data_IF_110468909555
#
_entry.id   IF_110468909555
#
_cell.length_a   1.000
_cell.length_b   1.000
_cell.length_c   1.000
_cell.angle_alpha   90.00
_cell.angle_beta   90.00
_cell.angle_gamma   90.00
#
_symmetry.space_group_name_H-M   'P 1'
#
loop_
_entity.id
_entity.type
_entity.pdbx_description
1 polymer ?
#
# COMPACT_ATOMS: atom_id res chain seq x y z
N UNK A 1 -6.66 3.84 8.99
CA UNK A 1 -7.07 3.69 7.97
C UNK A 1 -7.43 2.48 7.53
N UNK A 2 -8.19 2.25 6.90
CA UNK A 2 -9.46 0.76 6.26
C UNK A 2 -10.23 1.44 5.23
N UNK A 3 -10.11 0.77 4.51
CA UNK A 3 -11.34 0.67 3.01
C UNK A 3 -12.48 0.01 3.54
N UNK A 4 -13.61 0.89 3.75
CA UNK A 4 -15.01 0.59 3.93
C UNK A 4 -16.01 -0.09 3.26
N UNK A 5 -15.70 0.58 2.16
CA UNK A 5 -16.33 0.52 0.76
C UNK A 5 -15.76 0.03 -0.12
N UNK A 6 -16.04 -1.84 -0.50
CA UNK A 6 -14.92 -2.00 -2.16
C UNK A 6 -15.60 -1.28 -3.35
N UNK A 7 -15.28 -1.13 -4.22
CA UNK A 7 -15.85 -0.78 -5.55
C UNK A 7 -16.75 -1.75 -5.94
N UNK A 8 -18.27 -0.83 -6.27
CA UNK A 8 -19.37 -1.80 -7.09
C UNK A 8 -19.14 -1.49 -8.60
N UNK A 9 -19.13 -2.24 -9.36
CA UNK A 9 -19.40 -2.41 -11.12
C UNK A 9 -20.93 -2.40 -11.19
N UNK A 10 -21.60 -1.44 -12.23
CA UNK A 10 -22.31 -1.14 -12.53
C UNK A 10 -22.61 -2.84 -13.92
N UNK A 11 -23.96 -2.48 -14.38
CA UNK A 11 -24.36 -4.02 -15.16
C UNK A 11 -22.95 -4.60 -15.99
N UNK A 12 -22.70 -3.37 -16.67
CA UNK A 12 -22.07 -3.48 -18.28
C UNK A 12 -20.79 -3.55 -17.66
N UNK A 13 -20.42 -3.57 -16.63
CA UNK A 13 -18.64 -4.01 -15.84
C UNK A 13 -18.97 -5.31 -15.33
N UNK A 14 -19.87 -5.46 -15.06
CA UNK A 14 -20.06 -6.72 -14.53
C UNK A 14 -20.23 -8.04 -15.39
N UNK A 15 -20.93 -7.95 -16.46
CA UNK A 15 -20.65 -8.59 -17.82
C UNK A 15 -19.27 -8.32 -18.41
N UNK A 16 -19.09 -7.56 -18.20
CA UNK A 16 -17.08 -7.35 -18.82
C UNK A 16 -16.62 -8.36 -17.80
N UNK A 17 -16.40 -8.40 -16.57
CA UNK A 17 -16.01 -9.37 -15.60
C UNK A 17 -16.45 -10.64 -15.68
N UNK A 18 -17.59 -10.93 -15.75
CA UNK A 18 -17.89 -12.01 -16.19
C UNK A 18 -17.98 -13.05 -17.29
N UNK A 19 -17.47 -11.81 -18.08
CA UNK A 19 -17.05 -12.59 -19.72
C UNK A 19 -15.59 -12.84 -19.50
N UNK A 20 -15.03 -12.07 -18.78
CA UNK A 20 -13.51 -12.44 -18.35
C UNK A 20 -13.65 -13.57 -17.37
N UNK A 21 -13.95 -14.19 -16.49
CA UNK A 21 -13.25 -14.93 -15.66
C UNK A 21 -13.88 -16.51 -16.20
N UNK A 22 -14.98 -16.72 -17.14
CA UNK A 22 -15.52 -17.50 -18.35
C UNK A 22 -13.84 -17.74 -19.49
N UNK A 23 -12.93 -16.77 -19.93
CA UNK A 23 -12.10 -17.17 -20.72
C UNK A 23 -11.35 -18.36 -20.63
N UNK A 24 -11.30 -19.12 -21.48
CA UNK A 24 -10.01 -20.54 -21.39
C UNK A 24 -8.70 -19.81 -20.74
N UNK A 25 -8.09 -18.94 -21.53
CA UNK A 25 -6.69 -18.72 -20.96
C UNK A 25 -7.06 -17.30 -20.44
N UNK A 26 -6.86 -16.73 -19.43
CA UNK A 26 -6.50 -15.81 -18.61
C UNK A 26 -5.51 -15.56 -18.26
N UNK A 27 -4.68 -14.22 -18.31
CA UNK A 27 -3.68 -13.33 -18.10
C UNK A 27 -3.29 -12.55 -17.34
N UNK A 28 -2.29 -12.37 -16.22
CA UNK A 28 -2.43 -10.79 -15.62
C UNK A 28 -1.86 -9.84 -16.51
N UNK A 29 -1.63 -10.15 -17.89
CA UNK A 29 -1.50 -8.82 -18.53
C UNK A 29 -2.94 -8.63 -19.28
N UNK A 30 -4.04 -9.17 -19.41
CA UNK A 30 -4.82 -8.84 -19.95
C UNK A 30 -5.23 -7.59 -19.46
N UNK A 31 -5.06 -7.49 -18.26
CA UNK A 31 -5.35 -5.84 -17.46
C UNK A 31 -4.91 -5.14 -18.31
N UNK A 32 -4.06 -4.98 -19.28
CA UNK A 32 -3.45 -3.67 -19.95
C UNK A 32 -4.23 -3.29 -20.88
N UNK A 33 -4.91 -4.49 -21.16
CA UNK A 33 -5.70 -4.68 -22.84
C UNK A 33 -7.01 -3.43 -22.59
N UNK A 34 -7.02 -3.00 -23.58
CA UNK A 34 -8.54 -1.43 -23.65
C UNK A 34 -9.49 -1.66 -23.80
N UNK A 35 -10.10 -2.78 -23.69
CA UNK A 35 -11.27 -3.26 -23.14
C UNK A 35 -11.70 -2.70 -21.77
N UNK A 36 -10.83 -3.21 -20.72
CA UNK A 36 -10.71 -2.68 -19.39
C UNK A 36 -10.74 -1.25 -18.91
N UNK A 37 -10.17 -0.56 -20.37
CA UNK A 37 -10.02 0.99 -19.99
C UNK A 37 -10.98 1.62 -19.27
N UNK A 38 -12.69 1.47 -19.33
CA UNK A 38 -13.42 2.26 -18.87
C UNK A 38 -13.38 1.64 -16.78
N UNK A 39 -13.63 0.47 -17.15
CA UNK A 39 -13.80 -0.42 -15.80
C UNK A 39 -12.47 0.64 -14.65
N UNK A 40 -11.39 0.22 -15.51
CA UNK A 40 -10.00 0.85 -14.63
C UNK A 40 -10.15 2.26 -14.10
N UNK A 41 -10.96 2.93 -15.07
CA UNK A 41 -11.41 4.31 -14.69
C UNK A 41 -11.90 4.55 -13.50
N UNK A 42 -12.95 3.68 -13.81
CA UNK A 42 -13.71 3.85 -12.57
C UNK A 42 -13.25 3.32 -11.08
N UNK A 43 -12.48 1.99 -11.24
CA UNK A 43 -11.91 1.34 -9.76
C UNK A 43 -11.43 3.03 -9.56
N UNK A 44 -10.41 3.32 -10.00
CA UNK A 44 -9.31 4.16 -10.21
C UNK A 44 -10.05 5.08 -9.50
N UNK A 45 -11.18 6.05 -9.91
CA UNK A 45 -11.49 7.46 -9.06
C UNK A 45 -12.82 6.86 -7.97
N UNK A 46 -13.14 5.42 -7.93
CA UNK A 46 -13.70 5.12 -6.83
C UNK A 46 -12.87 5.20 -5.40
N UNK A 47 -11.69 4.17 -5.53
CA UNK A 47 -11.07 4.32 -4.73
C UNK A 47 -9.85 5.58 -3.76
N UNK A 48 -9.66 6.12 -4.82
CA UNK A 48 -8.81 7.70 -4.97
C UNK A 48 -9.87 8.67 -3.74
N UNK A 49 -11.18 8.64 -4.06
CA UNK A 49 -11.73 9.37 -2.93
C UNK A 49 -12.22 8.07 -1.63
N UNK A 50 -12.80 6.79 -1.81
CA UNK A 50 -12.55 6.07 -0.46
C UNK A 50 -11.64 6.12 0.24
N UNK A 51 -10.56 6.00 -0.43
CA UNK A 51 -8.93 6.06 0.81
C UNK A 51 -8.82 7.70 1.21
N UNK A 52 -9.46 8.43 0.89
CA UNK A 52 -9.35 10.48 0.71
C UNK A 52 -8.07 10.86 0.27
N UNK A 53 -7.16 10.00 -0.65
CA UNK A 53 -6.69 10.21 -1.45
C UNK A 53 -5.08 9.89 -0.43
N UNK A 54 -4.86 8.88 0.42
CA UNK A 54 -3.75 8.25 1.10
C UNK A 54 -3.56 6.82 0.73
N UNK A 55 -2.18 6.44 0.53
CA UNK A 55 -1.96 5.81 -0.13
C UNK A 55 -1.74 4.29 0.83
N UNK A 56 -2.63 3.37 1.50
CA UNK A 56 -2.52 2.46 1.99
C UNK A 56 -1.51 1.88 2.58
N UNK A 57 -0.24 2.03 2.32
CA UNK A 57 1.20 1.09 2.78
C UNK A 57 1.88 2.34 3.20
N UNK A 58 2.20 3.42 3.02
CA UNK A 58 2.96 4.32 2.83
C UNK A 58 2.01 5.88 3.76
N UNK A 59 1.02 5.31 4.10
CA UNK A 59 0.36 6.46 4.88
C UNK A 59 0.01 8.01 3.80
N UNK A 60 1.14 7.37 3.51
CA UNK A 60 1.24 9.80 2.40
C UNK A 60 0.18 9.98 1.93
N UNK A 61 -0.38 10.77 2.33
CA UNK A 61 -1.86 11.77 1.04
C UNK A 61 -1.30 12.52 -0.06
N UNK A 62 -1.30 12.08 -1.50
CA UNK A 62 -1.50 12.91 -2.44
C UNK A 62 -2.60 13.16 -2.73
N UNK A 63 -2.85 14.86 -2.60
CA UNK A 63 -4.15 15.29 -2.92
C UNK A 63 -3.97 16.14 -4.59
N UNK A 64 -3.28 15.07 -5.57
CA UNK A 64 -3.18 15.56 -7.14
C UNK A 64 -4.04 14.80 -7.48
N UNK A 65 -5.27 15.29 -7.86
CA UNK A 65 -6.09 14.37 -9.60
C UNK A 65 -5.50 14.26 -10.63
N UNK A 66 -4.72 14.57 -10.68
CA UNK A 66 -3.94 14.15 -11.91
C UNK A 66 -3.31 12.76 -11.80
N UNK A 67 -3.69 11.84 -12.59
CA UNK A 67 -3.79 10.22 -12.54
C UNK A 67 -2.54 10.03 -12.74
N UNK A 68 -1.63 10.60 -12.53
CA UNK A 68 0.26 10.13 -12.50
C UNK A 68 1.00 9.65 -10.62
N UNK A 69 -0.06 10.11 -9.89
CA UNK A 69 0.40 9.32 -8.97
C UNK A 69 0.08 8.00 -8.37
N UNK A 70 -1.27 7.61 -8.69
CA UNK A 70 -1.37 6.90 -8.48
C UNK A 70 -1.95 5.71 -9.39
N UNK A 71 -1.73 4.38 -8.92
CA UNK A 71 -2.11 3.28 -9.94
C UNK A 71 -3.35 2.01 -8.82
N UNK A 72 -3.98 1.89 -9.52
CA UNK A 72 -4.94 0.55 -9.30
C UNK A 72 -3.66 -0.51 -8.83
N UNK A 73 -4.29 -1.02 -7.21
CA UNK A 73 -3.24 -2.29 -6.86
C UNK A 73 -3.54 -3.22 -6.85
N UNK A 74 -3.39 -4.48 -6.88
CA UNK A 74 -3.99 -5.45 -6.67
C UNK A 74 -3.29 -6.58 -5.51
N UNK A 75 -4.04 -5.94 -4.68
CA UNK A 75 -2.85 -6.48 -3.19
C UNK A 75 -2.63 -7.87 -3.15
N UNK A 76 -3.66 -9.07 -3.84
CA UNK A 76 -2.63 -10.14 -4.19
C UNK A 76 -2.27 -9.97 -5.88
N UNK A 77 -1.21 -10.16 -6.42
CA UNK A 77 -1.03 -10.01 -7.39
C UNK A 77 -1.52 -10.36 -8.50
N UNK A 78 -1.85 -9.69 -9.54
CA UNK A 78 -3.02 -10.48 -10.63
C UNK A 78 -2.21 -11.03 -11.75
N UNK A 79 -0.66 -12.00 -11.60
CA UNK A 79 0.12 -12.33 -12.22
C UNK A 79 0.58 -13.73 -11.23
N UNK A 80 -0.02 -13.78 -10.02
CA UNK A 80 -0.13 -15.15 -9.22
C UNK A 80 -1.30 -15.47 -9.18
N UNK A 81 -2.87 -14.65 -9.28
CA UNK A 81 -3.92 -14.83 -8.89
C UNK A 81 -4.69 -14.29 -9.96
N UNK A 82 -4.65 -14.64 -11.22
CA UNK A 82 -5.47 -13.99 -12.07
C UNK A 82 -7.30 -13.70 -12.10
N UNK A 83 -7.65 -14.96 -11.52
CA UNK A 83 -8.97 -15.08 -11.07
C UNK A 83 -9.24 -14.25 -10.22
N UNK A 84 -8.43 -13.47 -9.35
CA UNK A 84 -8.82 -12.17 -7.87
C UNK A 84 -8.69 -10.94 -8.82
N UNK A 85 -8.40 -10.94 -10.32
CA UNK A 85 -7.72 -9.83 -10.96
C UNK A 85 -9.29 -8.41 -10.88
N UNK A 86 -10.34 -9.15 -10.55
CA UNK A 86 -11.40 -7.73 -10.59
C UNK A 86 -12.45 -8.10 -9.50
N UNK A 87 -11.88 -8.92 -8.14
CA UNK A 87 -11.98 -8.70 -6.70
C UNK A 87 -12.34 -7.34 -6.27
N UNK A 88 -13.55 -6.94 -5.99
CA UNK A 88 -13.29 -5.07 -5.36
C UNK A 88 -12.52 -5.47 -4.20
N UNK A 89 -12.45 -6.64 -3.00
CA UNK A 89 -11.97 -6.51 -2.33
C UNK A 89 -10.46 -6.40 -2.32
N UNK A 90 -10.11 -6.92 -3.81
CA UNK A 90 -8.23 -7.21 -3.89
C UNK A 90 -7.87 -6.01 -4.37
N UNK A 91 -9.05 -5.24 -4.54
CA UNK A 91 -8.45 -3.71 -5.25
C UNK A 91 -8.53 -2.82 -4.44
N UNK A 92 -7.21 -1.91 -4.61
CA UNK A 92 -7.40 -0.43 -3.97
C UNK A 92 -6.39 -0.05 -4.98
N UNK A 93 -6.20 1.58 -4.59
CA UNK A 93 -5.00 2.81 -5.08
C UNK A 93 -3.91 2.63 -4.31
N UNK A 94 -2.73 2.52 -4.85
CA UNK A 94 -1.54 2.51 -4.17
C UNK A 94 -0.57 3.88 -4.97
N UNK A 95 0.49 4.07 -3.91
CA UNK A 95 1.51 5.27 -4.71
C UNK A 95 1.90 4.58 -5.96
N UNK A 96 2.81 5.25 -7.11
CA UNK A 96 3.56 4.25 -7.78
C UNK A 96 4.67 3.50 -7.17
N UNK A 97 5.58 4.33 -6.28
CA UNK A 97 6.56 3.71 -5.38
C UNK A 97 6.37 2.63 -4.57
N UNK A 98 5.35 2.25 -4.02
CA UNK A 98 4.74 1.28 -2.92
C UNK A 98 4.26 -0.07 -4.14
N UNK A 99 3.33 0.21 -5.17
CA UNK A 99 2.85 -0.83 -6.06
C UNK A 99 3.58 -1.20 -6.72
N UNK A 100 5.00 -0.55 -6.98
CA UNK A 100 6.11 -0.60 -7.81
C UNK A 100 7.11 -1.45 -7.09
N UNK A 101 7.46 -0.92 -5.66
CA UNK A 101 8.16 -1.68 -4.86
C UNK A 101 7.81 -3.19 -4.38
N UNK A 102 6.63 -3.44 -4.11
CA UNK A 102 5.54 -4.58 -3.84
C UNK A 102 5.52 -5.45 -5.04
N UNK A 103 5.10 -5.02 -6.68
CA UNK A 103 5.32 -5.79 -7.63
C UNK A 103 4.46 -6.59 -7.58
N UNK A 104 5.08 -8.17 -7.85
CA UNK A 104 4.74 -9.84 -7.98
C UNK A 104 4.65 -10.19 -6.78
N UNK A 105 5.20 -9.97 -5.38
CA UNK A 105 5.62 -10.33 -4.11
C UNK A 105 4.61 -10.80 -3.44
N UNK A 106 4.62 -12.38 -3.06
CA UNK A 106 3.84 -13.60 -2.59
C UNK A 106 3.67 -12.65 -1.43
N UNK A 107 2.03 -12.40 -1.02
CA UNK A 107 1.04 -11.60 -0.14
C UNK A 107 0.27 -12.51 1.02
N UNK A 108 0.18 -14.02 0.17
CA UNK A 108 -0.83 -14.71 0.77
C UNK A 108 0.24 -15.59 1.73
N UNK A 109 -0.77 -15.97 2.50
CA UNK A 109 0.34 -16.96 3.82
C UNK A 109 -0.11 -18.57 3.14
N UNK A 110 -0.76 -18.89 2.74
CA UNK A 110 -1.25 -20.01 1.59
C UNK A 110 -1.33 -19.49 0.22
N UNK A 111 -0.23 -19.68 -0.79
CA UNK A 111 -0.33 -19.13 -2.22
C UNK A 111 -1.12 -20.37 -3.26
N UNK A 112 -1.42 -21.18 -2.16
CA UNK A 112 -2.46 -22.48 -3.03
C UNK A 112 -3.88 -21.81 -3.02
N UNK A 113 -4.60 -21.13 -2.26
CA UNK A 113 -5.77 -20.50 -2.37
C UNK A 113 -6.25 -20.37 -3.72
N UNK A 114 -7.66 -21.20 -4.00
CA UNK A 114 -8.06 -21.52 -5.04
C UNK A 114 -9.36 -20.30 -4.99
N UNK A 115 -10.28 -20.03 -4.06
CA UNK A 115 -10.83 -18.87 -3.38
C UNK A 115 -10.42 -17.68 -2.85
N UNK A 116 -11.21 -16.50 -2.93
CA UNK A 116 -10.64 -15.04 -2.73
C UNK A 116 -10.64 -15.58 -0.98
N UNK A 117 -9.60 -14.87 -0.19
CA UNK A 117 -9.19 -15.19 1.19
C UNK A 117 -10.11 -13.85 1.59
N UNK A 118 -11.05 -13.97 2.46
CA UNK A 118 -11.99 -13.09 3.08
C UNK A 118 -11.29 -12.39 4.60
N UNK A 119 -10.31 -13.14 4.82
CA UNK A 119 -9.72 -12.93 6.74
C UNK A 119 -8.64 -12.20 6.37
N UNK A 120 -8.07 -10.96 7.21
CA UNK A 120 -7.08 -10.64 7.72
C UNK A 120 -5.64 -11.59 7.72
N UNK A 121 -5.72 -12.66 8.50
CA UNK A 121 -4.69 -13.57 8.64
C UNK A 121 -4.46 -14.39 7.60
N UNK A 122 -5.04 -14.64 6.50
CA UNK A 122 -4.51 -14.89 5.17
C UNK A 122 -3.61 -14.37 4.26
N UNK A 123 -2.78 -12.77 5.23
CA UNK A 123 -2.42 -11.97 4.31
C UNK A 123 -1.03 -11.91 5.18
N UNK A 124 0.02 -11.89 4.59
CA UNK A 124 1.33 -11.24 5.33
C UNK A 124 1.72 -9.84 4.92
N UNK A 125 1.08 -9.09 4.13
CA UNK A 125 0.93 -7.96 3.92
C UNK A 125 -0.24 -6.80 4.94
N UNK A 126 -0.96 -6.47 4.75
CA UNK A 126 -1.49 -5.11 5.79
C UNK A 126 -2.46 -5.34 4.16
N UNK A 127 -4.01 -5.38 4.47
CA UNK A 127 -4.31 -6.14 3.63
C UNK A 127 -5.77 -4.53 3.89
N UNK A 128 -5.24 -3.20 2.98
CA UNK A 128 -6.36 -2.39 2.63
C UNK A 128 -7.92 -2.31 3.40
N UNK A 129 -8.55 -3.70 3.01
CA UNK A 129 -10.16 -3.92 3.75
C UNK A 129 -10.26 -4.63 4.62
N UNK A 130 -9.36 -5.08 5.30
CA UNK A 130 -9.12 -6.16 6.14
C UNK A 130 -8.53 -6.07 7.53
N UNK A 131 -7.94 -5.15 7.54
CA UNK A 131 -6.68 -4.60 8.41
C UNK A 131 -6.55 -2.92 9.00
N UNK A 132 -6.87 -2.67 10.11
CA UNK A 132 -6.73 -1.12 10.68
C UNK A 132 -5.03 -0.78 10.83
N UNK A 133 -4.50 -0.37 9.67
CA UNK A 133 -2.96 0.19 9.56
C UNK A 133 -2.24 0.76 10.68
N UNK A 134 -3.06 1.28 11.76
CA UNK A 134 -2.16 2.18 12.58
C UNK A 134 -2.48 0.87 14.15
N UNK A 135 -2.89 -0.35 13.98
CA UNK A 135 -2.80 -1.66 14.10
C UNK A 135 -1.30 -2.51 13.94
N UNK A 136 -0.57 -2.15 12.77
CA UNK A 136 0.22 -2.63 12.26
C UNK A 136 1.62 -1.51 11.62
N UNK A 137 1.35 -0.72 11.56
CA UNK A 137 2.62 0.39 11.67
C UNK A 137 2.11 1.49 12.32
N UNK A 138 3.35 2.31 12.87
CA UNK A 138 3.13 3.12 13.25
C UNK A 138 4.11 4.25 12.14
N UNK A 139 3.19 4.78 11.58
CA UNK A 139 3.98 6.13 10.38
C UNK A 139 4.10 7.50 11.32
N UNK A 140 5.39 7.05 12.09
CA UNK A 140 5.78 8.76 12.89
C UNK A 140 5.84 9.79 11.93
N UNK A 141 6.71 9.33 10.64
CA UNK A 141 6.62 10.74 9.50
C UNK A 141 6.36 9.74 7.96
N UNK A 142 4.97 9.91 7.83
CA UNK A 142 5.25 9.69 6.61
C UNK A 142 5.80 10.01 5.44
N UNK A 143 6.40 9.17 4.77
CA UNK A 143 7.34 9.15 3.74
C UNK A 143 8.76 9.12 3.97
N UNK A 144 8.94 9.60 5.25
CA UNK A 144 10.12 8.55 5.95
C UNK A 144 10.10 7.87 6.80
N UNK A 145 9.54 7.85 7.90
CA UNK A 145 9.99 6.64 9.12
C UNK A 145 8.79 5.87 9.85
N UNK A 146 9.05 4.81 9.51
CA UNK A 146 7.50 4.31 10.04
C UNK A 146 8.41 2.88 11.04
N UNK A 147 7.80 2.88 12.12
CA UNK A 147 8.02 1.62 12.67
C UNK A 147 6.57 0.47 12.48
N UNK A 148 7.08 -0.41 12.71
CA UNK A 148 6.88 -2.19 12.43
C UNK A 148 5.93 -2.12 14.07
N UNK A 149 4.21 -2.47 14.46
CA UNK A 149 3.68 -2.72 15.33
C UNK A 149 3.43 -4.31 15.38
N UNK A 150 3.54 -4.91 14.24
CA UNK A 150 3.37 -6.49 14.29
C UNK A 150 3.83 -7.21 13.22
N UNK A 151 4.18 -8.31 12.71
CA UNK A 151 4.78 -9.19 11.66
C UNK A 151 4.77 -8.43 10.26
N UNK A 152 3.25 -8.03 10.52
CA UNK A 152 2.46 -7.27 9.04
C UNK A 152 2.61 -6.35 8.56
N UNK A 153 2.78 -6.13 9.53
CA UNK A 153 3.88 -4.39 9.39
C UNK A 153 4.82 -4.34 9.13
N UNK A 154 5.70 -4.85 9.53
CA UNK A 154 7.16 -5.02 9.09
C UNK A 154 7.36 -5.40 7.75
N UNK A 155 6.33 -6.83 7.37
CA UNK A 155 6.64 -7.24 5.36
C UNK A 155 5.83 -6.21 4.91
N UNK A 156 5.33 -5.45 5.54
CA UNK A 156 4.51 -4.23 4.49
C UNK A 156 5.25 -3.54 4.27
N UNK A 157 6.45 -2.99 5.71
CA UNK A 157 7.10 -1.76 5.33
C UNK A 157 8.70 -2.11 4.35
N UNK A 158 8.81 -3.68 4.79
CA UNK A 158 9.89 -4.32 3.48
C UNK A 158 9.74 -4.30 1.99
N UNK A 159 8.55 -5.11 2.15
CA UNK A 159 7.50 -5.46 0.64
C UNK A 159 7.29 -3.63 -0.02
N UNK A 160 6.59 -3.18 0.51
CA UNK A 160 6.75 -1.69 -0.17
C UNK A 160 7.88 -1.14 0.24
N UNK A 161 8.88 -1.25 0.57
CA UNK A 161 10.48 -0.28 0.67
C UNK A 161 10.06 0.85 1.38
N UNK A 162 8.76 0.78 2.52
CA UNK A 162 8.73 2.42 3.15
C UNK A 162 9.59 3.22 3.43
N UNK A 163 10.88 2.27 4.08
CA UNK A 163 12.20 3.04 4.54
C UNK A 163 12.64 3.55 3.54
N UNK A 164 12.59 3.72 2.19
CA UNK A 164 13.51 3.89 0.63
C UNK A 164 14.24 5.14 0.55
N UNK A 165 13.59 6.02 1.27
CA UNK A 165 14.68 7.59 2.04
C UNK A 165 15.90 7.51 3.06
N UNK A 166 15.59 6.10 3.43
CA UNK A 166 16.95 6.20 4.71
C UNK A 166 17.82 5.15 4.41
N UNK A 167 17.72 4.93 3.27
CA UNK A 167 18.95 4.07 2.81
C UNK A 167 19.34 3.89 1.30
N UNK A 168 18.48 4.54 0.35
CA UNK A 168 18.83 4.03 -1.13
C UNK A 168 18.41 5.27 -1.88
N UNK A 169 18.41 6.50 -1.90
CA UNK A 169 18.60 7.90 -2.57
C UNK A 169 20.05 8.36 -2.30
N UNK A 170 20.67 8.82 -3.67
CA UNK A 170 21.74 10.31 -3.26
C UNK A 170 20.53 11.81 -2.54
N UNK A 171 19.57 11.89 -1.75
CA UNK A 171 20.03 12.33 -0.54
C UNK A 171 21.04 12.17 0.32
N UNK A 172 21.80 12.71 1.00
CA UNK A 172 23.27 12.46 1.98
C UNK A 172 21.86 11.30 2.63
N UNK A 173 23.09 10.23 3.13
CA UNK A 173 22.51 9.64 4.34
C UNK A 173 22.07 10.35 5.45
N UNK A 174 20.70 9.82 6.08
CA UNK A 174 19.73 10.73 7.13
C UNK A 174 21.19 11.17 8.12
N UNK A 175 20.91 12.39 8.35
CA UNK A 175 22.34 13.08 9.43
C UNK A 175 22.34 11.99 10.44
N UNK A 176 23.84 12.19 10.98
CA UNK A 176 24.20 11.00 11.84
C UNK A 176 22.85 11.02 13.06
N UNK A 177 22.48 12.26 13.56
CA UNK A 177 21.87 12.93 14.66
C UNK A 177 19.97 11.63 14.44
N UNK A 178 19.59 11.82 13.18
CA UNK A 178 18.56 11.49 12.70
C UNK A 178 18.41 9.48 13.07
N UNK A 179 19.50 8.87 12.77
CA UNK A 179 19.47 7.68 13.00
C UNK A 179 19.86 7.47 14.24
N UNK A 180 20.63 8.21 15.08
CA UNK A 180 20.64 7.70 16.38
C UNK A 180 19.60 8.05 17.24
N UNK A 181 18.69 8.94 16.70
CA UNK A 181 17.28 9.18 17.39
C UNK A 181 16.54 8.14 16.99
N UNK A 182 16.50 7.58 15.55
CA UNK A 182 15.90 6.58 15.32
C UNK A 182 16.25 5.10 15.68
N UNK A 183 17.32 4.87 16.03
CA UNK A 183 17.92 3.66 16.68
C UNK A 183 17.61 3.87 18.08
N UNK A 184 17.80 5.05 19.02
CA UNK A 184 17.10 5.45 20.09
C UNK A 184 15.84 4.91 20.52
N UNK A 185 15.09 5.48 19.36
CA UNK A 185 13.66 5.09 19.50
C UNK A 185 13.10 3.60 19.38
N UNK A 186 14.03 2.67 18.87
CA UNK A 186 13.77 1.36 19.08
C UNK A 186 13.44 0.50 20.58
N UNK A 187 14.95 1.04 21.23
CA UNK A 187 14.41 0.68 22.77
C UNK A 187 14.36 1.08 23.84
N UNK A 188 13.72 2.25 23.61
CA UNK A 188 12.69 3.85 24.27
C UNK A 188 10.94 3.46 25.10
N UNK A 189 10.78 3.63 25.67
CA UNK A 189 9.07 3.63 26.14
C UNK A 189 8.73 4.80 26.74
N UNK A 190 7.76 4.48 27.00
CA UNK A 190 6.80 5.63 27.77
C UNK A 190 6.81 6.95 27.26
N UNK A 191 7.61 7.86 27.86
CA UNK A 191 7.59 9.34 27.83
C UNK A 191 8.61 9.95 27.04
N UNK A 192 9.93 8.93 27.52
CA UNK A 192 11.31 9.26 26.66
C UNK A 192 10.98 8.29 25.31
N UNK A 193 10.14 7.86 24.99
CA UNK A 193 9.92 7.47 23.80
C UNK A 193 9.16 8.57 23.17
N UNK A 194 8.31 9.15 23.28
CA UNK A 194 7.32 10.31 22.89
C UNK A 194 8.32 11.72 22.38
N UNK A 195 9.16 11.95 23.44
CA UNK A 195 10.34 13.02 23.71
C UNK A 195 11.09 12.91 22.52
N UNK A 196 11.72 11.68 22.56
CA UNK A 196 12.30 11.11 20.56
C UNK A 196 11.90 11.07 19.55
N UNK A 197 10.01 10.87 19.89
CA UNK A 197 9.70 11.19 18.59
C UNK A 197 9.20 12.14 17.82
N UNK A 198 9.12 13.33 18.97
CA UNK A 198 8.59 14.60 18.79
C UNK A 198 10.30 15.05 17.79
N UNK A 199 11.44 14.51 18.89
CA UNK A 199 12.31 15.63 18.18
C UNK A 199 12.95 14.83 17.24
N UNK A 200 12.38 13.43 16.59
CA UNK A 200 12.89 12.91 15.29
C UNK A 200 12.09 13.71 14.14
N UNK A 201 10.39 13.82 14.68
CA UNK A 201 9.65 14.44 13.80
C UNK A 201 10.45 15.95 13.54
N UNK A 202 10.19 16.47 14.25
CA UNK A 202 11.06 17.98 14.60
C UNK A 202 11.96 18.12 13.56
N UNK A 203 13.04 17.28 13.56
CA UNK A 203 14.71 17.30 13.03
C UNK A 203 14.11 17.09 11.14
N UNK A 204 13.31 16.03 10.63
CA UNK A 204 12.84 15.38 9.59
C UNK A 204 12.29 16.98 8.97
N UNK A 205 11.32 17.58 10.07
CA UNK A 205 10.23 18.37 8.89
C UNK A 205 11.38 19.89 8.66
N UNK A 206 12.58 19.95 9.78
CA UNK A 206 13.89 21.12 9.35
C UNK A 206 14.18 20.78 8.28
N UNK A 207 14.40 19.67 7.92
CA UNK A 207 15.44 19.37 6.90
C UNK A 207 14.60 19.31 5.37
N UNK A 208 13.25 18.77 5.76
CA UNK A 208 12.37 19.62 4.49
C UNK A 208 12.14 20.75 4.06
N UNK A 209 12.28 21.75 5.10
CA UNK A 209 11.86 23.02 4.71
C UNK A 209 13.42 23.58 4.41
N UNK A 210 14.40 23.47 4.48
CA UNK A 210 15.70 23.81 3.93
C UNK A 210 16.38 23.28 2.62
N UNK A 211 15.58 21.91 1.84
CA UNK A 211 15.38 21.85 0.57
C UNK A 211 14.76 22.37 -0.45
#
# INVERSE_FOLDING_TARGET
MKIDNPVTYTKGELELVDNFIKRDKKNGTDWGDDEFKDIKLSIKNHYKVEQNYVCPYCAITYPVGHGMAWDIEHIVPKDKKVQFMFEPENLCVACKDCNGAKSSKEVLVNPDRRRFPNSSQDYKIIHPHFDFYHEHINAISPGDFYRPLSEKGEFTIVTCRLLRFYGVVKREQPEQDINDLAKALIDADGVARKILEDELVKRIVNKRNMD
#
